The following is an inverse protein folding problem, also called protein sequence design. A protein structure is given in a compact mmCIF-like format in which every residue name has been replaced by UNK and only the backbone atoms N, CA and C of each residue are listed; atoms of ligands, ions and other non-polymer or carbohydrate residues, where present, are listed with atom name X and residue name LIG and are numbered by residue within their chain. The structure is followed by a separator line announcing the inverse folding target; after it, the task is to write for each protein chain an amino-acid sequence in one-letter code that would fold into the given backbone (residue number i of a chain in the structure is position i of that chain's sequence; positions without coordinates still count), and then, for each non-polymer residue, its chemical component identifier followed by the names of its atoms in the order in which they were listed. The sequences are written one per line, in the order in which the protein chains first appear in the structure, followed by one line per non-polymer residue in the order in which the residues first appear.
data_IF_420372969280
#
_entry.id   IF_420372969280
#
_cell.length_a   1.000
_cell.length_b   1.000
_cell.length_c   1.000
_cell.angle_alpha   90.00
_cell.angle_beta   90.00
_cell.angle_gamma   90.00
#
_symmetry.space_group_name_H-M   'P 1'
#
loop_
_entity.id
_entity.type
_entity.pdbx_description
1 polymer ?
#
# COMPACT_ATOMS: atom_id res chain seq x y z
N UNK A 1 -1.56 27.06 -13.25
CA UNK A 1 -2.38 25.77 -13.04
C UNK A 1 -2.74 26.14 -14.79
N UNK A 2 -3.19 25.03 -15.73
CA UNK A 2 -3.37 25.03 -16.63
C UNK A 2 -4.90 25.87 -16.99
N UNK A 3 -5.07 26.86 -17.78
CA UNK A 3 -6.19 27.58 -18.17
C UNK A 3 -7.36 26.31 -18.86
N UNK A 4 -7.37 25.45 -18.43
CA UNK A 4 -8.70 24.54 -19.43
C UNK A 4 -8.48 23.42 -18.04
N UNK A 5 -7.70 23.67 -17.20
CA UNK A 5 -8.00 22.03 -16.43
C UNK A 5 -9.17 21.98 -15.51
N UNK A 6 -10.15 20.77 -15.25
CA UNK A 6 -11.19 20.74 -14.49
C UNK A 6 -11.21 20.09 -13.52
N UNK A 7 -10.97 19.58 -12.36
CA UNK A 7 -10.76 18.80 -11.41
C UNK A 7 -11.71 17.49 -11.55
N UNK A 8 -11.49 16.38 -11.73
CA UNK A 8 -12.09 15.60 -11.56
C UNK A 8 -13.91 15.55 -10.18
N UNK A 9 -14.92 14.78 -10.16
CA UNK A 9 -15.49 15.05 -9.26
C UNK A 9 -15.02 13.84 -8.21
N UNK A 10 -14.80 14.36 -6.83
CA UNK A 10 -14.44 13.49 -5.85
C UNK A 10 -15.43 12.19 -5.93
N UNK A 11 -14.70 11.06 -5.64
CA UNK A 11 -15.38 9.96 -5.70
C UNK A 11 -15.39 9.03 -4.59
N UNK A 12 -16.65 7.99 -4.29
CA UNK A 12 -17.00 7.51 -2.68
C UNK A 12 -16.81 5.86 -3.28
N UNK A 13 -16.07 5.16 -2.63
CA UNK A 13 -15.31 4.36 -2.78
C UNK A 13 -15.95 3.06 -1.33
N UNK A 14 -16.63 1.79 -1.52
CA UNK A 14 -16.38 0.94 -0.67
C UNK A 14 -15.90 -0.01 -0.42
N UNK A 15 -14.86 -0.11 0.22
CA UNK A 15 -13.59 -0.79 0.62
C UNK A 15 -13.99 -2.08 1.75
N UNK A 16 -13.49 -3.37 1.33
CA UNK A 16 -14.15 -4.60 1.99
C UNK A 16 -13.60 -4.86 3.15
N UNK A 17 -12.77 -3.68 3.97
CA UNK A 17 -12.45 -3.75 4.76
C UNK A 17 -11.74 -4.55 5.76
N UNK A 18 -11.89 -5.33 7.07
CA UNK A 18 -11.08 -5.85 7.70
C UNK A 18 -10.70 -7.17 7.53
N UNK A 19 -12.18 -7.70 6.98
CA UNK A 19 -12.12 -9.10 6.15
C UNK A 19 -11.50 -8.66 4.88
N UNK A 20 -11.27 -7.91 4.07
CA UNK A 20 -10.62 -8.05 2.64
C UNK A 20 -9.02 -7.53 3.41
N UNK A 21 -8.90 -6.72 4.58
CA UNK A 21 -7.00 -7.00 4.96
C UNK A 21 -6.90 -8.28 5.03
N UNK A 22 -7.51 -9.43 5.68
CA UNK A 22 -7.18 -10.71 6.16
C UNK A 22 -7.14 -11.72 4.72
N UNK A 23 -7.90 -11.65 4.33
CA UNK A 23 -7.87 -11.70 2.97
C UNK A 23 -6.56 -12.02 2.22
N UNK A 24 -5.98 -10.88 2.06
CA UNK A 24 -4.99 -10.23 1.61
C UNK A 24 -3.69 -10.89 2.15
N UNK A 25 -3.84 -10.73 3.81
CA UNK A 25 -2.68 -11.05 4.49
C UNK A 25 -2.15 -12.09 4.66
N UNK A 26 -3.43 -13.47 4.32
CA UNK A 26 -3.49 -15.10 3.84
C UNK A 26 -2.56 -14.94 2.60
N UNK A 27 -2.65 -14.14 1.54
CA UNK A 27 -2.20 -14.54 0.55
C UNK A 27 -0.64 -14.18 0.47
N UNK A 28 -0.44 -13.06 1.23
CA UNK A 28 0.75 -12.97 1.27
C UNK A 28 1.70 -13.58 1.95
N UNK A 29 1.34 -14.01 3.06
CA UNK A 29 1.92 -15.09 4.27
C UNK A 29 2.25 -16.56 3.09
N UNK A 30 1.54 -16.98 2.75
CA UNK A 30 1.47 -17.96 1.79
C UNK A 30 2.25 -18.01 0.83
N UNK A 31 2.38 -16.76 -0.38
CA UNK A 31 3.45 -16.28 -0.73
C UNK A 31 4.99 -16.47 -0.03
N UNK A 32 4.88 -15.74 0.90
CA UNK A 32 6.20 -15.91 1.31
C UNK A 32 6.61 -17.49 1.93
N UNK A 33 5.58 -18.16 2.19
CA UNK A 33 5.61 -19.90 2.47
C UNK A 33 6.21 -20.31 1.43
N UNK A 34 5.75 -19.91 0.34
CA UNK A 34 6.02 -20.76 -1.05
C UNK A 34 7.25 -20.00 -1.52
N UNK A 35 8.22 -19.66 -0.77
CA UNK A 35 9.64 -18.50 -1.21
C UNK A 35 9.11 -17.68 -2.58
N UNK A 36 7.72 -17.43 -2.31
CA UNK A 36 7.76 -16.32 -3.99
C UNK A 36 8.07 -15.03 -3.16
N UNK A 37 7.82 -14.41 -2.02
CA UNK A 37 7.98 -12.91 -1.76
C UNK A 37 8.79 -13.15 -0.77
N UNK A 38 10.23 -12.14 0.04
CA UNK A 38 10.73 -11.76 0.74
C UNK A 38 9.87 -11.73 2.43
N UNK A 39 10.48 -11.55 3.01
CA UNK A 39 9.98 -10.83 4.14
C UNK A 39 9.67 -9.30 3.91
N UNK A 40 10.31 -8.95 3.58
CA UNK A 40 10.03 -6.78 3.08
C UNK A 40 8.83 -7.20 2.38
N UNK A 41 8.63 -8.02 0.85
CA UNK A 41 7.56 -7.86 0.08
C UNK A 41 6.35 -8.11 0.84
N UNK A 42 6.22 -8.82 2.08
CA UNK A 42 5.09 -8.92 3.14
C UNK A 42 4.76 -8.04 3.49
N UNK A 43 6.00 -7.04 4.09
CA UNK A 43 5.59 -5.85 4.99
C UNK A 43 5.28 -5.31 4.46
N UNK A 44 5.86 -4.64 2.96
CA UNK A 44 5.11 -3.72 2.00
C UNK A 44 4.08 -3.96 1.71
N UNK A 45 3.16 -5.75 1.41
CA UNK A 45 1.92 -6.05 0.96
C UNK A 45 1.12 -5.86 1.92
N UNK A 46 1.47 -5.97 3.38
CA UNK A 46 0.16 -5.92 4.41
C UNK A 46 0.10 -4.67 4.49
N UNK A 47 1.04 -3.80 4.17
CA UNK A 47 0.54 -1.91 4.33
C UNK A 47 -0.26 -1.66 3.00
N UNK A 48 0.24 -2.23 1.80
CA UNK A 48 -1.05 -2.03 0.88
C UNK A 48 -2.38 -2.35 1.22
N UNK A 49 -2.46 -4.16 1.24
CA UNK A 49 -3.47 -4.57 2.10
C UNK A 49 -4.21 -3.35 2.90
N UNK A 50 -3.80 -3.12 3.95
CA UNK A 50 -4.48 -2.07 5.02
C UNK A 50 -5.05 -0.82 4.21
N UNK A 51 -4.19 0.11 3.18
CA UNK A 51 -4.67 0.55 2.62
C UNK A 51 -5.85 0.50 1.23
N UNK A 52 -5.96 -0.54 0.85
CA UNK A 52 -6.77 -1.06 -0.12
C UNK A 52 -8.33 -1.83 0.21
N UNK A 53 -7.95 -1.88 1.87
CA UNK A 53 -9.03 -2.54 3.02
C UNK A 53 -10.12 -1.41 3.06
N UNK A 54 -9.16 -0.23 3.29
CA UNK A 54 -9.91 1.21 3.79
C UNK A 54 -9.72 2.01 4.95
N UNK A 55 -8.72 0.47 6.00
CA UNK A 55 -7.91 0.58 7.14
C UNK A 55 -9.12 -0.01 7.92
N UNK A 56 -9.28 1.08 9.64
CA UNK A 56 -10.22 0.36 10.33
C UNK A 56 -11.58 0.99 10.30
N UNK A 57 -11.92 0.58 8.90
CA UNK A 57 -13.55 0.98 8.89
C UNK A 57 -14.75 0.09 8.63
N UNK A 58 -15.91 0.36 8.90
CA UNK A 58 -16.85 -0.58 8.69
C UNK A 58 -17.00 -0.60 7.29
N UNK A 59 -17.18 -1.74 6.64
CA UNK A 59 -17.24 -2.10 5.55
C UNK A 59 -18.70 -1.60 4.41
N UNK A 60 -19.67 -0.79 5.71
CA UNK A 60 -20.79 -0.64 5.28
C UNK A 60 -20.66 1.04 4.88
N UNK A 61 -19.66 1.63 5.44
CA UNK A 61 -19.24 2.87 5.41
C UNK A 61 -18.80 3.19 3.87
N UNK A 62 -19.00 4.40 3.43
CA UNK A 62 -18.46 5.14 2.19
C UNK A 62 -17.73 6.01 2.46
N UNK A 63 -16.45 5.80 1.81
CA UNK A 63 -14.98 6.44 2.28
C UNK A 63 -14.99 7.57 0.76
N UNK A 64 -14.05 8.56 1.55
CA UNK A 64 -13.40 9.98 0.32
C UNK A 64 -12.35 9.25 -0.29
N UNK A 65 -11.79 9.51 -1.72
CA UNK A 65 -10.66 9.25 -2.28
C UNK A 65 -9.65 9.79 -1.03
N UNK A 66 -9.50 11.27 -1.15
CA UNK A 66 -8.80 11.54 -0.04
C UNK A 66 -8.11 11.24 1.15
N UNK A 67 -9.52 10.16 1.93
CA UNK A 67 -9.31 9.28 3.18
C UNK A 67 -8.08 8.46 2.71
N UNK A 68 -8.52 7.71 1.73
CA UNK A 68 -7.86 6.73 0.81
C UNK A 68 -6.19 6.83 0.89
N UNK A 69 -6.29 8.53 0.31
CA UNK A 69 -4.93 8.72 -0.24
C UNK A 69 -3.89 9.20 1.02
N UNK A 70 -4.79 9.97 2.24
CA UNK A 70 -4.27 9.93 3.73
C UNK A 70 -3.84 8.08 4.45
N UNK A 71 -4.53 7.52 3.99
CA UNK A 71 -3.86 5.99 4.26
C UNK A 71 -2.71 5.68 3.82
N UNK A 72 -2.97 5.65 2.01
CA UNK A 72 -1.41 5.66 1.53
C UNK A 72 -0.49 6.10 1.86
N UNK A 73 -0.57 7.82 2.40
CA UNK A 73 0.41 8.62 2.29
C UNK A 73 1.52 8.00 3.93
N UNK A 74 0.29 7.73 4.80
CA UNK A 74 1.04 7.38 6.16
C UNK A 74 1.26 5.63 6.10
N UNK A 75 1.37 4.90 5.54
CA UNK A 75 1.34 3.34 4.76
C UNK A 75 3.30 3.79 4.12
N UNK A 76 3.37 4.78 3.57
CA UNK A 76 4.42 5.41 2.17
C UNK A 76 5.55 5.96 3.59
N UNK A 77 5.03 6.90 4.16
CA UNK A 77 6.05 7.28 5.21
C UNK A 77 6.22 6.56 6.26
N UNK A 78 5.43 5.18 6.78
CA UNK A 78 6.24 4.49 7.23
C UNK A 78 7.05 3.81 6.87
N UNK A 79 6.57 3.02 5.80
CA UNK A 79 7.86 2.43 4.89
C UNK A 79 9.45 3.05 4.87
N UNK A 80 9.59 4.53 4.64
CA UNK A 80 10.22 4.78 4.06
C UNK A 80 11.07 4.92 5.29
N UNK A 81 10.92 4.74 6.71
CA UNK A 81 11.32 4.66 8.35
C UNK A 81 12.09 3.03 8.31
N UNK A 82 12.41 1.94 7.47
CA UNK A 82 12.98 0.68 7.53
C UNK A 82 13.94 0.57 6.49
N UNK A 83 14.69 -0.19 7.35
CA UNK A 83 16.16 0.06 6.52
C UNK A 83 15.97 -1.09 4.90
N UNK A 84 15.08 -2.11 5.26
CA UNK A 84 14.77 -2.82 3.61
C UNK A 84 14.59 -1.65 2.70
N UNK A 85 13.57 -0.68 3.29
CA UNK A 85 12.94 0.08 1.68
C UNK A 85 14.35 1.60 1.31
N UNK A 86 15.00 1.66 2.76
CA UNK A 86 16.43 2.38 2.30
C UNK A 86 17.41 1.61 1.11
N UNK A 87 17.54 0.55 1.56
CA UNK A 87 18.30 -0.32 1.24
C UNK A 87 18.09 -0.39 -0.72
N UNK A 88 16.58 -0.66 -0.40
CA UNK A 88 16.57 -0.29 -2.13
C UNK A 88 16.73 0.92 -2.70
N UNK A 89 16.20 1.97 -1.71
CA UNK A 89 16.34 3.23 -2.81
C UNK A 89 18.08 3.08 -3.31
N UNK A 90 18.87 3.15 -2.05
CA UNK A 90 20.30 3.34 -2.62
C UNK A 90 20.72 1.98 -3.70
N UNK A 91 20.48 0.95 -3.79
CA UNK A 91 20.89 0.00 -4.44
C UNK A 91 20.19 0.17 -6.15
N UNK A 92 18.67 0.91 -6.07
CA UNK A 92 18.44 1.26 -7.33
C UNK A 92 19.47 2.81 -8.01
N UNK A 93 19.43 3.79 -6.69
CA UNK A 93 20.53 4.61 -7.31
C UNK A 93 21.86 4.59 -7.64
N UNK A 94 22.79 3.55 -7.24
CA UNK A 94 23.06 2.99 -7.20
C UNK A 94 23.96 2.37 -8.73
N UNK A 95 23.11 1.32 -8.83
CA UNK A 95 23.32 0.38 -9.49
C UNK A 95 21.98 0.43 -10.72
N UNK A 96 21.14 1.11 -10.80
CA UNK A 96 19.66 1.22 -11.75
C UNK A 96 19.45 -0.36 -11.80
N UNK A 97 19.13 -1.02 -10.50
CA UNK A 97 18.63 -2.09 -10.68
C UNK A 97 17.94 -2.40 -9.30
N UNK A 98 16.57 -3.03 -9.52
CA UNK A 98 15.63 -3.83 -8.19
C UNK A 98 16.98 -4.53 -7.17
N UNK A 99 16.60 -3.66 -5.78
CA UNK A 99 16.96 -4.92 -4.97
C UNK A 99 15.87 -5.96 -4.41
N UNK A 100 16.02 -7.23 -4.09
CA UNK A 100 15.59 -7.82 -3.44
C UNK A 100 15.32 -8.58 -2.35
N UNK A 101 15.39 -7.87 -1.48
CA UNK A 101 15.65 -8.32 0.36
C UNK A 101 14.38 -8.12 1.04
#
# INVERSE_FOLDING_TARGET
MAKDYTPPEPRELRLPGPSGEAAMTLVLNDFHRAGKATEHDVTVGKKLAHVLAGGKVDPTDTLTEDKVLGLERTAIVSLLRTSPTLDRIEHMLETGKPLRN
#
